data_IF_007233310185
#
_entry.id   IF_007233310185
#
_cell.length_a   1.000
_cell.length_b   1.000
_cell.length_c   1.000
_cell.angle_alpha   90.00
_cell.angle_beta   90.00
_cell.angle_gamma   90.00
#
_symmetry.space_group_name_H-M   'P 1'
#
loop_
_entity.id
_entity.type
_entity.pdbx_description
1 polymer ?
#
# COMPACT_ATOMS: atom_id res chain seq x y z
N UNK A 1 96.80 -35.60 -0.18
CA UNK A 1 96.15 -36.57 -1.36
C UNK A 1 95.32 -36.72 -0.89
N UNK A 2 94.50 -36.60 -1.83
CA UNK A 2 92.79 -37.00 -1.66
C UNK A 2 92.46 -38.35 -1.45
N UNK A 3 92.95 -39.39 -0.87
CA UNK A 3 92.12 -40.37 -0.69
C UNK A 3 90.98 -40.69 -0.78
N UNK A 4 89.95 -41.05 -1.60
CA UNK A 4 88.90 -41.15 -1.54
C UNK A 4 88.39 -42.23 -0.62
N UNK A 5 88.17 -41.99 0.24
CA UNK A 5 87.84 -43.02 1.47
C UNK A 5 86.18 -43.25 1.66
N UNK A 6 85.99 -44.42 2.26
CA UNK A 6 84.68 -44.71 2.49
C UNK A 6 83.82 -43.59 3.33
N UNK A 7 84.85 -42.95 4.28
CA UNK A 7 84.00 -42.26 5.11
C UNK A 7 83.73 -41.10 4.34
N UNK A 8 83.59 -40.56 3.30
CA UNK A 8 83.15 -39.85 2.34
C UNK A 8 81.58 -40.18 1.54
N UNK A 9 81.72 -41.35 1.39
CA UNK A 9 80.55 -41.98 1.28
C UNK A 9 79.20 -41.98 2.24
N UNK A 10 79.94 -42.32 3.43
CA UNK A 10 79.27 -42.14 4.46
C UNK A 10 78.91 -40.74 5.08
N UNK A 11 79.16 -39.98 4.76
CA UNK A 11 79.17 -38.75 5.27
C UNK A 11 78.01 -38.01 3.98
N UNK A 12 78.47 -38.30 2.92
CA UNK A 12 77.11 -38.09 1.58
C UNK A 12 76.05 -38.51 2.36
N UNK A 13 75.68 -39.77 2.89
CA UNK A 13 74.49 -40.98 3.14
C UNK A 13 74.11 -39.90 4.45
N UNK A 14 74.81 -39.77 5.63
CA UNK A 14 74.41 -39.25 6.59
C UNK A 14 73.73 -37.43 6.12
N UNK A 15 74.22 -36.67 5.22
CA UNK A 15 73.76 -35.72 4.64
C UNK A 15 72.35 -35.67 3.92
N UNK A 16 72.12 -36.96 2.98
CA UNK A 16 70.85 -36.85 2.72
C UNK A 16 69.89 -37.48 3.62
N UNK A 17 70.14 -38.45 3.85
CA UNK A 17 69.32 -38.98 5.24
C UNK A 17 68.85 -37.58 6.16
N UNK A 18 69.86 -36.89 6.79
CA UNK A 18 69.55 -35.36 7.44
C UNK A 18 68.65 -34.68 6.34
N UNK A 19 68.93 -34.15 5.58
CA UNK A 19 67.80 -34.01 4.29
C UNK A 19 66.68 -34.20 4.31
N UNK A 20 66.49 -35.62 4.28
CA UNK A 20 65.08 -36.59 3.98
C UNK A 20 64.18 -36.12 5.22
N UNK A 21 65.22 -36.51 6.78
CA UNK A 21 64.40 -36.38 7.88
C UNK A 21 63.79 -35.00 7.76
N UNK A 22 64.62 -33.94 8.01
CA UNK A 22 63.89 -32.55 7.93
C UNK A 22 63.46 -31.78 6.99
N UNK A 23 63.23 -32.33 5.74
CA UNK A 23 62.35 -31.97 4.60
C UNK A 23 60.73 -32.82 5.67
N UNK A 24 60.49 -33.76 6.06
CA UNK A 24 59.58 -34.44 6.51
C UNK A 24 59.09 -33.56 7.85
N UNK A 25 60.01 -33.10 8.55
CA UNK A 25 59.68 -33.22 10.02
C UNK A 25 59.47 -31.09 9.90
N UNK A 26 60.53 -30.41 9.19
CA UNK A 26 60.52 -29.13 9.28
C UNK A 26 59.78 -28.32 7.89
N UNK A 27 60.20 -28.93 6.69
CA UNK A 27 59.69 -28.05 5.56
C UNK A 27 58.64 -28.41 4.96
N UNK A 28 58.42 -29.63 5.12
CA UNK A 28 56.36 -30.42 4.74
C UNK A 28 55.10 -29.90 5.59
N UNK A 29 55.46 -29.69 7.17
CA UNK A 29 54.92 -29.04 8.24
C UNK A 29 55.25 -27.64 7.92
N UNK A 30 55.94 -26.80 8.00
CA UNK A 30 55.61 -25.28 7.88
C UNK A 30 55.42 -24.68 6.22
N UNK A 31 55.35 -25.40 5.13
CA UNK A 31 54.56 -25.17 3.69
C UNK A 31 53.13 -25.20 4.14
N UNK A 32 52.82 -26.21 4.86
CA UNK A 32 51.73 -26.43 5.14
C UNK A 32 50.51 -25.82 6.03
N UNK A 33 51.51 -25.14 7.04
CA UNK A 33 50.52 -23.97 7.95
C UNK A 33 50.51 -22.79 6.74
N UNK A 34 51.51 -22.27 6.05
CA UNK A 34 51.70 -21.21 5.24
C UNK A 34 50.59 -20.96 4.71
N UNK A 35 50.59 -22.55 3.63
CA UNK A 35 49.05 -22.37 2.85
C UNK A 35 48.18 -22.81 3.69
N UNK A 36 47.75 -23.05 4.37
CA UNK A 36 46.71 -22.81 5.65
C UNK A 36 46.14 -21.68 5.94
N UNK A 37 47.17 -20.73 6.40
CA UNK A 37 47.41 -19.67 6.38
C UNK A 37 46.69 -18.81 5.47
N UNK A 38 46.95 -18.81 4.12
CA UNK A 38 46.98 -18.28 3.11
C UNK A 38 45.27 -18.14 2.44
N UNK A 39 44.87 -19.64 2.50
CA UNK A 39 43.56 -20.78 2.14
C UNK A 39 42.66 -19.56 3.17
N UNK A 40 43.33 -19.55 4.55
CA UNK A 40 42.21 -19.04 5.46
C UNK A 40 42.13 -17.69 5.53
N UNK A 41 42.93 -16.82 5.20
CA UNK A 41 42.94 -15.21 4.54
C UNK A 41 42.42 -15.00 3.08
N UNK A 42 42.02 -15.61 2.25
CA UNK A 42 41.80 -15.98 0.84
C UNK A 42 40.16 -16.02 1.29
N UNK A 43 40.11 -17.28 2.06
CA UNK A 43 38.37 -17.35 2.17
C UNK A 43 37.73 -16.04 3.12
N UNK A 44 37.93 -15.80 4.33
CA UNK A 44 37.49 -14.69 5.01
C UNK A 44 37.45 -13.82 4.16
N UNK A 45 38.85 -13.16 3.13
CA UNK A 45 38.26 -11.73 2.64
C UNK A 45 36.80 -12.31 1.14
N UNK A 46 36.68 -13.49 0.81
CA UNK A 46 35.84 -14.03 0.12
C UNK A 46 34.30 -13.87 0.61
N UNK A 47 34.26 -14.47 1.99
CA UNK A 47 32.99 -14.31 2.66
C UNK A 47 33.23 -13.26 2.81
N UNK A 48 33.78 -11.97 3.03
CA UNK A 48 33.41 -10.72 3.67
C UNK A 48 32.92 -10.17 2.52
N UNK A 49 33.91 -10.24 1.05
CA UNK A 49 32.95 -9.11 0.03
C UNK A 49 31.52 -10.35 -0.07
N UNK A 50 31.36 -11.74 0.03
CA UNK A 50 30.06 -12.13 -0.30
C UNK A 50 28.98 -11.64 0.39
N UNK A 51 29.52 -11.60 2.06
CA UNK A 51 28.47 -10.92 2.56
C UNK A 51 28.22 -9.10 2.40
N UNK A 52 29.45 -8.67 1.83
CA UNK A 52 28.51 -7.11 1.52
C UNK A 52 27.81 -7.19 0.64
N UNK A 53 28.19 -7.82 -0.50
CA UNK A 53 27.35 -7.71 -1.63
C UNK A 53 26.08 -8.72 -1.41
N UNK A 54 25.62 -9.31 -0.76
CA UNK A 54 24.61 -10.16 -0.41
C UNK A 54 23.68 -8.78 0.35
N UNK A 55 24.55 -7.96 1.55
CA UNK A 55 23.85 -6.97 2.08
C UNK A 55 23.14 -6.42 1.43
N UNK A 56 24.28 -5.25 -0.03
CA UNK A 56 23.54 -4.42 -0.94
C UNK A 56 22.39 -4.92 -1.15
N UNK A 57 22.65 -6.52 -1.84
CA UNK A 57 21.72 -6.87 -2.50
C UNK A 57 20.33 -6.79 -1.79
N UNK A 58 20.48 -7.10 -0.63
CA UNK A 58 19.25 -7.52 0.27
C UNK A 58 18.64 -6.22 0.82
N UNK A 59 19.46 -4.88 0.71
CA UNK A 59 19.30 -3.69 0.90
C UNK A 59 17.94 -2.97 -0.34
N UNK A 60 19.21 -3.41 -1.45
CA UNK A 60 18.33 -3.41 -2.73
C UNK A 60 16.77 -3.84 -2.79
N UNK A 61 16.37 -5.12 -2.33
CA UNK A 61 15.18 -5.59 -2.53
C UNK A 61 13.97 -5.23 -1.50
N UNK A 62 14.94 -4.56 -0.69
CA UNK A 62 14.25 -4.21 0.63
C UNK A 62 13.29 -2.94 -0.07
N UNK A 63 14.23 -1.81 -0.71
CA UNK A 63 13.75 -0.54 -0.85
C UNK A 63 13.11 -0.77 -2.12
N UNK A 64 13.01 -1.64 -3.04
CA UNK A 64 12.22 -1.95 -4.09
C UNK A 64 10.84 -2.46 -3.83
N UNK A 65 10.98 -3.41 -2.32
CA UNK A 65 9.52 -4.07 -2.16
C UNK A 65 8.75 -2.69 -1.35
N UNK A 66 9.75 -2.23 -0.23
CA UNK A 66 9.03 -0.88 0.11
C UNK A 66 8.28 0.18 -1.11
N UNK A 67 9.02 0.62 -1.75
CA UNK A 67 8.65 1.27 -2.96
C UNK A 67 7.36 0.70 -3.37
N UNK A 68 7.19 -0.54 -3.89
CA UNK A 68 6.32 -1.10 -4.70
C UNK A 68 4.75 -1.08 -3.91
N UNK A 69 5.45 -1.48 -2.38
CA UNK A 69 3.97 -1.07 -1.35
C UNK A 69 3.71 -0.19 -1.13
N UNK A 70 4.33 1.14 -1.23
CA UNK A 70 3.70 2.27 -1.32
C UNK A 70 3.43 2.29 -2.67
N UNK A 71 3.81 2.54 -4.03
CA UNK A 71 2.88 2.59 -4.85
C UNK A 71 1.70 2.08 -5.28
N UNK A 72 1.29 0.55 -4.52
CA UNK A 72 0.24 -0.16 -4.45
C UNK A 72 -0.76 0.45 -3.21
N UNK A 73 0.00 0.56 -2.31
CA UNK A 73 -0.74 1.66 -1.27
C UNK A 73 -1.72 2.99 -1.49
N UNK A 74 -0.81 3.48 -2.11
CA UNK A 74 -1.11 5.00 -3.06
C UNK A 74 -2.23 4.97 -4.07
N UNK A 75 -2.29 4.17 -4.69
CA UNK A 75 -3.08 3.82 -6.25
C UNK A 75 -4.25 3.39 -5.55
N UNK A 76 -4.27 2.48 -4.40
CA UNK A 76 -5.56 1.74 -3.34
C UNK A 76 -5.96 2.75 -2.90
N UNK A 77 -5.29 3.65 -2.28
CA UNK A 77 -6.00 5.45 -1.93
C UNK A 77 -6.49 5.95 -2.64
N UNK A 78 -6.00 5.98 -3.91
CA UNK A 78 -6.05 6.87 -4.81
C UNK A 78 -8.23 6.32 -5.57
N UNK A 79 -7.57 4.84 -5.75
CA UNK A 79 -8.99 4.30 -6.26
C UNK A 79 -9.91 4.97 -5.20
N UNK A 80 -9.79 4.34 -3.93
CA UNK A 80 -10.84 4.47 -2.93
C UNK A 80 -11.62 5.63 -2.67
N UNK A 81 -10.58 6.89 -2.96
CA UNK A 81 -11.23 7.85 -2.72
C UNK A 81 -11.64 8.25 -4.13
N UNK A 82 -11.56 8.31 -5.56
CA UNK A 82 -12.26 8.30 -6.70
C UNK A 82 -13.78 7.79 -6.46
N UNK A 83 -13.79 6.36 -6.14
CA UNK A 83 -15.10 5.46 -5.80
C UNK A 83 -15.70 6.25 -4.86
N UNK A 84 -15.96 6.38 -3.84
CA UNK A 84 -16.28 7.63 -2.76
C UNK A 84 -16.53 8.87 -2.90
N UNK A 85 -15.80 9.34 -4.12
CA UNK A 85 -16.17 10.90 -4.67
C UNK A 85 -17.56 10.49 -5.56
N UNK A 86 -17.36 9.36 -6.74
CA UNK A 86 -18.63 8.85 -7.44
C UNK A 86 -19.40 8.37 -7.06
N UNK A 87 -19.47 7.52 -5.91
CA UNK A 87 -20.87 7.23 -4.85
C UNK A 87 -21.30 8.40 -4.93
N UNK A 88 -20.85 9.42 -3.88
CA UNK A 88 -20.83 10.81 -3.23
C UNK A 88 -21.47 11.18 -3.80
N UNK A 89 -21.12 11.62 -4.93
CA UNK A 89 -21.90 12.60 -6.47
C UNK A 89 -23.18 12.13 -6.96
N UNK A 90 -23.13 10.43 -6.98
CA UNK A 90 -24.76 9.69 -7.55
C UNK A 90 -25.34 10.39 -6.05
N UNK A 91 -25.06 9.82 -5.06
CA UNK A 91 -25.84 9.59 -3.94
C UNK A 91 -26.51 11.61 -3.64
N UNK A 92 -25.74 12.08 -4.16
CA UNK A 92 -26.18 13.61 -3.88
C UNK A 92 -26.96 13.87 -5.41
N UNK A 93 -26.57 13.37 -6.01
CA UNK A 93 -27.63 13.70 -7.64
C UNK A 93 -28.81 12.85 -7.03
N UNK A 94 -29.05 11.82 -6.70
CA UNK A 94 -30.35 11.06 -6.34
C UNK A 94 -30.97 11.67 -5.40
N UNK A 95 -30.77 12.41 -4.20
CA UNK A 95 -31.46 13.08 -3.06
C UNK A 95 -31.94 14.88 -3.73
N UNK A 96 -31.30 15.17 -4.38
CA UNK A 96 -31.22 16.31 -5.29
C UNK A 96 -32.82 15.68 -6.14
N UNK A 97 -32.46 14.86 -6.98
CA UNK A 97 -33.80 14.32 -8.02
C UNK A 97 -35.11 14.07 -7.24
N UNK A 98 -34.99 13.39 -5.66
CA UNK A 98 -35.87 13.09 -5.16
C UNK A 98 -36.89 14.36 -4.52
N UNK A 99 -35.69 15.31 -4.11
CA UNK A 99 -36.30 16.93 -3.66
C UNK A 99 -36.92 18.06 -4.35
N UNK A 100 -36.16 17.41 -5.86
CA UNK A 100 -37.34 17.92 -7.03
C UNK A 100 -38.54 17.84 -7.14
N UNK A 101 -38.66 16.53 -7.14
CA UNK A 101 -39.95 15.57 -7.71
C UNK A 101 -40.50 16.01 -6.52
N UNK A 102 -40.15 15.87 -5.19
CA UNK A 102 -41.08 15.75 -4.04
C UNK A 102 -41.88 17.35 -4.05
N UNK A 103 -40.61 18.45 -3.94
CA UNK A 103 -41.42 20.09 -3.94
C UNK A 103 -42.48 19.93 -5.24
N UNK A 104 -42.34 19.32 -6.44
CA UNK A 104 -43.20 19.36 -7.66
C UNK A 104 -44.23 18.98 -7.30
N UNK A 105 -44.34 17.62 -6.59
CA UNK A 105 -45.67 17.43 -6.36
C UNK A 105 -46.19 18.24 -4.61
N UNK A 106 -46.11 18.63 -3.53
CA UNK A 106 -46.37 19.60 -3.23
C UNK A 106 -46.66 20.51 -3.90
N UNK A 107 -46.34 21.42 -4.69
CA UNK A 107 -46.56 22.55 -5.52
C UNK A 107 -47.69 22.16 -6.42
N UNK A 108 -47.91 20.90 -6.77
CA UNK A 108 -48.99 20.56 -7.21
C UNK A 108 -50.40 20.18 -6.57
N UNK A 109 -49.75 19.44 -5.44
CA UNK A 109 -50.90 19.28 -4.14
C UNK A 109 -51.74 20.71 -3.54
N UNK A 110 -50.57 21.63 -3.32
CA UNK A 110 -50.94 23.16 -2.71
C UNK A 110 -51.47 23.79 -4.26
N UNK A 111 -51.63 23.75 -5.47
CA UNK A 111 -52.33 24.13 -6.33
C UNK A 111 -53.57 23.68 -6.40
N UNK A 112 -53.95 22.33 -6.14
CA UNK A 112 -55.39 21.52 -5.76
C UNK A 112 -55.61 22.30 -5.14
N UNK A 113 -55.21 22.23 -3.65
CA UNK A 113 -55.86 22.87 -2.30
C UNK A 113 -56.10 24.44 -2.17
N UNK A 114 -55.50 25.02 -3.12
CA UNK A 114 -56.20 26.33 -3.41
C UNK A 114 -57.81 26.07 -4.19
N UNK A 115 -57.38 25.75 -5.74
CA UNK A 115 -58.34 25.93 -6.10
C UNK A 115 -59.67 24.63 -5.51
N UNK A 116 -59.46 24.12 -4.29
CA UNK A 116 -60.21 23.45 -3.73
C UNK A 116 -61.23 24.45 -2.78
N UNK A 117 -60.31 25.36 -2.01
CA UNK A 117 -60.34 26.56 -1.31
C UNK A 117 -61.11 27.51 -1.65
N UNK A 118 -60.79 27.86 -2.70
CA UNK A 118 -61.66 28.90 -4.17
C UNK A 118 -63.02 28.81 -4.50
N UNK A 119 -62.90 27.10 -4.41
CA UNK A 119 -64.93 26.99 -4.86
C UNK A 119 -65.63 26.58 -3.42
N UNK A 120 -64.87 26.23 -2.34
CA UNK A 120 -65.38 26.74 -1.44
C UNK A 120 -65.79 28.20 -1.21
N UNK A 121 -64.64 28.88 -0.85
CA UNK A 121 -65.33 30.16 -0.46
C UNK A 121 -66.55 30.97 -1.57
N UNK A 122 -66.49 30.24 -2.87
CA UNK A 122 -67.25 30.71 -3.55
C UNK A 122 -68.79 30.10 -3.32
N UNK A 123 -69.11 28.87 -2.94
CA UNK A 123 -70.16 28.09 -2.52
C UNK A 123 -70.63 29.11 -1.46
N UNK A 124 -69.52 29.49 -0.39
CA UNK A 124 -69.92 30.19 1.34
C UNK A 124 -70.47 31.10 0.83
N UNK A 125 -69.53 32.01 -0.27
CA UNK A 125 -69.94 33.72 -0.56
C UNK A 125 -71.51 33.74 -1.00
N UNK A 126 -71.88 32.84 -1.61
CA UNK A 126 -73.48 32.65 -1.97
C UNK A 126 -74.56 31.89 -0.51
N UNK A 127 -73.78 32.06 0.24
CA UNK A 127 -74.47 31.51 1.69
C UNK A 127 -74.61 32.86 2.41
N UNK A 128 -73.31 33.61 2.67
CA UNK A 128 -72.89 35.49 2.83
C UNK A 128 -73.95 35.91 2.86
N UNK A 129 -74.12 36.29 1.16
CA UNK A 129 -74.71 36.94 0.47
C UNK A 129 -75.93 36.84 0.86
N UNK A 130 -76.77 35.76 1.10
CA UNK A 130 -77.88 35.43 1.52
C UNK A 130 -78.83 35.84 2.88
N UNK A 131 -77.29 35.70 4.12
CA UNK A 131 -77.53 36.14 4.95
C UNK A 131 -77.01 37.81 5.31
N UNK A 132 -76.36 38.17 4.54
CA UNK A 132 -76.38 39.72 4.19
C UNK A 132 -77.83 40.52 3.67
N UNK A 133 -78.30 39.76 2.93
CA UNK A 133 -79.66 39.99 2.21
C UNK A 133 -80.64 39.95 3.44
N UNK A 134 -80.30 39.11 3.97
CA UNK A 134 -81.84 39.17 5.24
C UNK A 134 -81.38 39.77 6.37
N UNK A 135 -80.03 40.20 6.75
CA UNK A 135 -79.90 41.31 7.70
C UNK A 135 -80.43 42.55 7.37
N UNK A 136 -80.23 42.80 5.90
CA UNK A 136 -80.39 44.80 5.64
C UNK A 136 -81.71 44.24 5.62
N UNK A 137 -82.53 42.95 4.80
CA UNK A 137 -84.28 42.69 4.61
C UNK A 137 -85.15 43.07 5.91
N UNK A 138 -84.13 42.83 7.37
CA UNK A 138 -84.82 42.20 8.29
C UNK A 138 -85.66 41.35 7.74
N UNK A 139 -85.61 40.58 7.27
CA UNK A 139 -87.03 39.56 7.28
C UNK A 139 -85.98 38.13 6.66
N UNK A 140 -86.20 36.77 7.03
CA UNK A 140 -85.65 36.05 6.44
C UNK A 140 -86.21 35.58 4.86
N UNK A 141 -85.26 35.24 3.82
CA UNK A 141 -85.87 34.67 2.97
C UNK A 141 -85.06 33.62 2.61
N UNK A 142 -86.17 32.30 2.72
CA UNK A 142 -86.17 30.76 2.41
C UNK A 142 -86.99 30.57 0.98
N UNK A 143 -86.04 30.18 0.34
CA UNK A 143 -85.66 29.48 -1.17
C UNK A 143 -84.51 29.20 -1.39
#
# INVERSE_FOLDING_TARGET
MITLDITLFIHMFNIILLMIILNAILYKPILGILEKRDNKLETLRKDAEQFEQNARHRQQEVDKKMREASAKAKAALDGARSEAHEAGAKQLAAIRQEAEAEKEKEMSELLSQIETARKELLQATAGFARDMAAKILGRSIEA
#
